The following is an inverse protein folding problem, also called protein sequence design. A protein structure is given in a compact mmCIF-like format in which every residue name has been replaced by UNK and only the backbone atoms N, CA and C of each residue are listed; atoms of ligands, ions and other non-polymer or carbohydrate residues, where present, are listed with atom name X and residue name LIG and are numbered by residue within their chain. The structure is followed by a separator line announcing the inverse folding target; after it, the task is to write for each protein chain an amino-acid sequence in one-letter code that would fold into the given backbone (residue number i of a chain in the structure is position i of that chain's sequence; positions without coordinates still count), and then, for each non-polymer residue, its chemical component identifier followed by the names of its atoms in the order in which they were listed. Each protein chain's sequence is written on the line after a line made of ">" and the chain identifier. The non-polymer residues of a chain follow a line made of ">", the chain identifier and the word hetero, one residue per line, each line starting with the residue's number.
data_IF_250074411488
#
_entry.id   IF_250074411488
#
_cell.length_a   1.000
_cell.length_b   1.000
_cell.length_c   1.000
_cell.angle_alpha   90.00
_cell.angle_beta   90.00
_cell.angle_gamma   90.00
#
_symmetry.space_group_name_H-M   'P 1'
#
loop_
_entity.id
_entity.type
_entity.pdbx_description
1 polymer ?
#
# COMPACT_ATOMS: atom_id res chain seq x y z
N UNK A 1 11.83 31.82 -17.73
CA UNK A 1 12.56 31.19 -16.29
C UNK A 1 11.10 29.87 -16.55
N UNK A 2 11.95 28.61 -15.87
CA UNK A 2 11.35 27.54 -16.37
C UNK A 2 10.09 26.91 -15.12
N UNK A 3 9.01 26.85 -16.00
CA UNK A 3 8.22 26.26 -15.42
C UNK A 3 7.97 24.63 -15.87
N UNK A 4 8.69 24.22 -16.82
CA UNK A 4 8.27 22.80 -17.31
C UNK A 4 9.58 21.83 -16.21
N UNK A 5 10.58 22.04 -15.73
CA UNK A 5 11.43 20.83 -15.06
C UNK A 5 10.87 20.24 -13.85
N UNK A 6 9.67 21.11 -13.29
CA UNK A 6 9.29 20.54 -11.81
C UNK A 6 8.15 19.85 -11.95
N UNK A 7 7.45 19.22 -13.11
CA UNK A 7 6.54 18.14 -13.39
C UNK A 7 7.57 17.14 -13.73
N UNK A 8 8.38 16.90 -14.60
CA UNK A 8 8.92 15.52 -14.91
C UNK A 8 9.64 15.12 -14.00
N UNK A 9 10.15 15.68 -12.67
CA UNK A 9 10.80 15.26 -11.37
C UNK A 9 10.16 14.80 -10.66
N UNK A 10 8.86 15.20 -10.46
CA UNK A 10 8.06 14.18 -9.14
C UNK A 10 7.50 13.62 -9.95
N UNK A 11 7.57 12.63 -11.55
CA UNK A 11 6.69 11.69 -11.89
C UNK A 11 7.45 10.80 -11.50
N UNK A 12 8.94 10.68 -12.13
CA UNK A 12 10.39 10.20 -11.77
C UNK A 12 10.45 10.02 -10.78
N UNK A 13 10.69 10.32 -9.46
CA UNK A 13 10.97 10.30 -7.99
C UNK A 13 9.09 9.25 -7.13
N UNK A 14 8.43 9.45 -7.71
CA UNK A 14 7.39 8.74 -7.09
C UNK A 14 7.27 7.33 -7.90
N UNK A 15 7.88 6.92 -9.29
CA UNK A 15 8.13 6.07 -9.82
C UNK A 15 9.32 4.99 -9.23
N UNK A 16 10.24 5.92 -8.81
CA UNK A 16 10.94 5.15 -7.57
C UNK A 16 10.89 4.84 -6.35
N UNK A 17 9.91 5.39 -5.63
CA UNK A 17 9.64 5.09 -4.29
C UNK A 17 8.84 3.90 -4.92
N UNK A 18 7.68 3.83 -5.69
CA UNK A 18 6.88 2.80 -5.78
C UNK A 18 7.84 1.27 -6.21
N UNK A 19 8.94 1.72 -6.93
CA UNK A 19 9.85 0.44 -7.46
C UNK A 19 10.19 0.08 -6.02
N UNK A 20 10.91 0.81 -5.20
CA UNK A 20 11.48 0.79 -3.79
C UNK A 20 10.65 -0.35 -2.87
N UNK A 21 9.16 0.42 -3.01
CA UNK A 21 8.13 -0.11 -1.89
C UNK A 21 7.86 -1.90 -2.43
N UNK A 22 7.53 -2.32 -4.00
CA UNK A 22 8.10 -3.40 -4.51
C UNK A 22 8.81 -4.08 -4.08
N UNK A 23 10.29 -4.00 -3.86
CA UNK A 23 11.17 -4.47 -3.65
C UNK A 23 11.28 -4.99 -1.97
N UNK A 24 10.69 -4.31 -1.76
CA UNK A 24 10.58 -4.19 0.13
C UNK A 24 9.32 -5.40 0.18
N UNK A 25 8.26 -5.33 -0.70
CA UNK A 25 6.87 -6.28 -0.15
C UNK A 25 7.63 -7.91 -0.76
N UNK A 26 8.15 -7.60 -1.79
CA UNK A 26 9.22 -9.22 -2.40
C UNK A 26 9.66 -9.55 -1.46
N UNK A 27 10.61 -8.99 -0.76
CA UNK A 27 11.53 -9.44 0.44
C UNK A 27 10.94 -9.53 1.75
N UNK A 28 9.53 -9.65 2.10
CA UNK A 28 8.70 -9.70 3.22
C UNK A 28 8.99 -8.61 4.19
N UNK A 29 9.61 -7.41 3.94
CA UNK A 29 10.44 -6.47 4.79
C UNK A 29 9.52 -5.59 5.29
N UNK A 30 8.34 -5.17 4.35
CA UNK A 30 7.09 -4.66 4.88
C UNK A 30 6.36 -5.40 6.14
N UNK A 31 6.16 -5.01 7.27
CA UNK A 31 5.78 -5.79 8.34
C UNK A 31 4.12 -4.61 8.81
N UNK A 32 4.42 -3.60 8.14
CA UNK A 32 3.17 -2.50 9.03
C UNK A 32 2.90 -1.48 7.88
N UNK A 33 1.70 -1.15 7.65
CA UNK A 33 1.15 0.14 7.23
C UNK A 33 1.84 1.52 7.21
N UNK A 34 2.73 1.51 8.23
CA UNK A 34 3.41 2.89 8.35
C UNK A 34 4.54 2.60 7.57
N UNK A 35 5.40 1.68 7.22
CA UNK A 35 6.34 1.34 6.34
C UNK A 35 6.07 1.70 5.03
N UNK A 36 4.45 1.54 4.65
CA UNK A 36 3.97 1.43 3.38
C UNK A 36 4.07 2.93 2.93
N UNK A 37 3.89 3.69 4.07
CA UNK A 37 3.44 5.22 3.88
C UNK A 37 4.45 5.91 4.14
N UNK A 38 5.81 5.92 4.58
CA UNK A 38 7.06 6.11 3.91
C UNK A 38 7.06 6.50 2.58
N UNK A 39 6.52 5.48 1.78
CA UNK A 39 7.23 5.33 0.27
C UNK A 39 5.96 6.24 -0.44
N UNK A 40 4.37 5.54 0.20
CA UNK A 40 3.09 6.18 -0.36
C UNK A 40 2.21 6.62 0.33
N UNK A 41 2.04 7.84 0.04
CA UNK A 41 1.00 8.69 0.68
C UNK A 41 -0.51 8.20 0.82
N UNK A 42 -0.77 7.74 1.95
CA UNK A 42 -2.28 7.48 2.33
C UNK A 42 -3.19 8.24 1.49
N UNK A 43 -3.27 9.56 1.62
CA UNK A 43 -4.76 10.02 0.55
C UNK A 43 -4.38 9.45 -0.58
N UNK A 44 -2.71 9.22 -1.28
CA UNK A 44 -3.01 8.88 -2.54
C UNK A 44 -2.86 7.32 -3.11
N UNK A 45 -3.35 6.57 -1.61
CA UNK A 45 -3.23 5.37 -1.39
C UNK A 45 -5.49 5.26 -1.77
N UNK A 46 -5.71 6.55 -0.95
CA UNK A 46 -7.38 5.85 -1.02
C UNK A 46 -7.64 6.29 -2.23
N UNK A 47 -7.25 7.43 -3.05
CA UNK A 47 -7.75 7.92 -4.23
C UNK A 47 -7.23 7.44 -5.28
N UNK A 48 -6.20 6.02 -5.29
CA UNK A 48 -5.72 5.30 -6.06
C UNK A 48 -6.70 3.98 -6.17
N UNK A 49 -7.07 3.59 -4.88
CA UNK A 49 -8.52 2.21 -4.64
C UNK A 49 -9.79 2.97 -5.10
N UNK A 50 -10.10 4.44 -5.12
CA UNK A 50 -11.28 4.67 -5.11
C UNK A 50 -12.29 5.13 -3.92
N UNK A 51 -11.29 4.38 -2.58
CA UNK A 51 -11.86 4.75 -1.34
C UNK A 51 -12.23 6.36 -0.80
N UNK A 52 -12.82 6.45 0.26
CA UNK A 52 -13.03 7.64 0.86
C UNK A 52 -11.57 7.78 1.74
N UNK A 53 -10.85 9.15 2.14
CA UNK A 53 -9.82 8.60 2.93
C UNK A 53 -10.07 8.24 4.31
N UNK A 54 -11.06 8.77 4.89
CA UNK A 54 -11.43 8.03 6.45
C UNK A 54 -11.76 6.56 6.88
N UNK A 55 -12.52 6.17 5.47
CA UNK A 55 -12.83 4.75 5.17
C UNK A 55 -11.42 4.27 5.20
N UNK A 56 -10.79 4.35 4.45
CA UNK A 56 -9.33 3.62 3.82
C UNK A 56 -8.63 3.86 5.55
N UNK A 57 -8.41 4.81 6.10
CA UNK A 57 -7.83 4.69 7.34
C UNK A 57 -8.26 4.06 8.64
N UNK A 58 -9.61 3.64 8.21
CA UNK A 58 -10.37 2.76 9.12
C UNK A 58 -10.01 1.41 8.85
N UNK A 59 -10.06 1.54 8.07
CA UNK A 59 -9.94 -0.28 6.85
C UNK A 59 -8.01 -0.66 7.61
N UNK A 60 -7.11 1.03 7.41
CA UNK A 60 -5.96 0.36 7.61
C UNK A 60 -5.40 -0.18 9.32
N UNK A 61 -6.80 0.43 10.00
CA UNK A 61 -6.95 0.01 11.67
C UNK A 61 -7.48 -1.27 11.94
N UNK A 62 -7.74 -1.49 10.85
CA UNK A 62 -9.15 -3.27 10.83
C UNK A 62 -8.60 -3.38 9.37
N UNK A 63 -8.06 -4.67 9.14
CA UNK A 63 -7.66 -5.02 8.06
C UNK A 63 -8.68 -6.41 7.38
N UNK A 64 -9.51 -6.90 8.65
CA UNK A 64 -10.49 -6.97 8.05
C UNK A 64 -11.43 -6.67 7.21
N UNK A 65 -11.33 -5.12 7.18
CA UNK A 65 -12.51 -4.51 6.55
C UNK A 65 -11.96 -4.23 5.28
N UNK A 66 -10.68 -4.32 4.65
CA UNK A 66 -10.49 -4.82 3.17
C UNK A 66 -11.03 -5.91 2.58
N UNK A 67 -11.44 -5.88 1.13
CA UNK A 67 -12.19 -6.64 0.40
C UNK A 67 -11.03 -7.12 -0.40
N UNK A 68 -11.13 -8.68 -1.17
CA UNK A 68 -9.72 -8.98 -1.69
C UNK A 68 -10.02 -8.47 -3.12
N UNK A 69 -10.82 -7.32 -3.77
CA UNK A 69 -10.73 -6.85 -4.64
C UNK A 69 -10.12 -5.12 -4.22
N UNK A 70 -9.86 -4.73 -3.11
CA UNK A 70 -9.29 -3.61 -2.93
C UNK A 70 -7.99 -3.87 -2.90
N UNK A 71 -7.50 -5.17 -1.97
CA UNK A 71 -6.06 -5.64 -1.73
C UNK A 71 -5.30 -5.84 -3.26
N UNK A 72 -6.24 -6.44 -4.13
CA UNK A 72 -5.68 -7.17 -5.47
C UNK A 72 -5.51 -5.34 -6.07
N UNK A 73 -6.38 -4.49 -6.21
CA UNK A 73 -5.87 -3.51 -6.70
C UNK A 73 -4.82 -2.56 -6.04
N UNK A 74 -4.62 -2.60 -4.81
CA UNK A 74 -3.55 -1.98 -3.97
C UNK A 74 -2.26 -2.68 -4.66
N UNK A 75 -2.59 -4.16 -4.97
CA UNK A 75 -0.88 -5.11 -5.42
C UNK A 75 -0.77 -4.17 -7.06
N UNK A 76 -1.91 -4.49 -7.81
CA UNK A 76 -1.60 -3.95 -9.13
C UNK A 76 -1.08 -2.44 -9.11
N UNK A 77 -1.70 -1.60 -8.15
CA UNK A 77 -1.00 0.06 -7.98
C UNK A 77 0.76 0.00 -7.79
N UNK A 78 1.15 -1.15 -7.26
CA UNK A 78 2.86 -0.73 -6.68
C UNK A 78 3.07 -2.36 -7.56
N UNK A 79 2.50 -3.01 -8.71
CA UNK A 79 3.24 -3.67 -9.39
C UNK A 79 4.03 -4.82 -8.22
N UNK A 80 2.93 -5.35 -7.69
CA UNK A 80 3.54 -6.85 -6.75
C UNK A 80 2.69 -7.84 -6.79
N UNK A 81 3.34 -9.24 -6.67
CA UNK A 81 1.91 -10.36 -6.64
C UNK A 81 0.93 -10.30 -5.17
N UNK A 82 -0.31 -10.16 -5.94
CA UNK A 82 -1.63 -9.86 -4.98
C UNK A 82 -1.45 -10.98 -4.00
N UNK A 83 -1.14 -12.22 -3.77
CA UNK A 83 -0.96 -12.78 -3.02
C UNK A 83 0.12 -12.47 -1.97
N UNK A 84 0.99 -11.98 -2.23
CA UNK A 84 2.06 -11.22 -1.07
C UNK A 84 0.92 -9.88 -0.16
N UNK A 85 0.28 -9.15 -0.98
CA UNK A 85 -0.40 -8.31 -0.12
C UNK A 85 -1.58 -9.00 0.84
N UNK A 86 -1.82 -9.90 0.32
CA UNK A 86 -2.78 -10.34 1.02
C UNK A 86 -2.75 -11.04 2.01
N UNK A 87 -1.71 -11.52 1.69
CA UNK A 87 -0.70 -12.09 3.19
C UNK A 87 -0.46 -11.28 3.87
N UNK A 88 0.05 -10.35 3.66
CA UNK A 88 0.44 -8.58 4.92
C UNK A 88 -0.89 -8.41 5.29
N UNK A 89 -1.77 -8.36 4.35
CA UNK A 89 -3.06 -7.60 5.20
C UNK A 89 -3.70 -8.85 6.59
N UNK A 90 -3.66 -10.00 5.89
CA UNK A 90 -3.66 -11.34 7.08
C UNK A 90 -2.82 -10.82 7.98
N UNK A 91 -2.10 -10.76 8.29
CA UNK A 91 -0.66 -11.09 9.51
C UNK A 91 -1.09 -10.35 10.51
N UNK A 92 -1.28 -9.10 10.26
CA UNK A 92 -2.05 -7.91 10.97
C UNK A 92 -3.48 -8.09 11.33
N UNK A 93 -4.02 -9.25 11.16
CA UNK A 93 -5.11 -9.26 11.29
C UNK A 93 -5.24 -9.89 12.49
N UNK A 94 -4.08 -10.57 13.38
CA UNK A 94 -4.57 -10.60 14.25
C UNK A 94 -5.34 -11.76 14.85
N UNK A 95 -4.55 -13.46 14.14
CA UNK A 95 -5.27 -14.71 15.09
C UNK A 95 -4.49 -14.78 16.21
N UNK A 96 -5.12 -14.80 17.16
CA UNK A 96 -5.40 -15.11 18.63
C UNK A 96 -5.51 -16.85 18.38
N UNK A 97 -4.34 -17.13 18.06
CA UNK A 97 -4.67 -18.81 17.87
C UNK A 97 -5.37 -18.75 19.28
N UNK A 98 -6.22 -19.43 19.63
CA UNK A 98 -6.77 -20.52 20.21
C UNK A 98 -5.84 -21.89 20.20
N UNK A 99 -5.07 -21.84 20.98
CA UNK A 99 -3.84 -23.19 20.97
C UNK A 99 -5.44 -24.10 21.18
N UNK A 100 -6.19 -25.06 20.22
CA UNK A 100 -6.90 -25.88 20.66
C UNK A 100 -6.10 -27.42 20.78
#
# INVERSE_FOLDING_TARGET
>A
MSAGKAKADRGGRNRQKLSYLKAEFEAERITSWNQVFAFYAVSTIAVDLGIHFHTFQKKVKNNRLFTLDELIRFAENINVDHRIIISFATDQVGVKRKEL
#
